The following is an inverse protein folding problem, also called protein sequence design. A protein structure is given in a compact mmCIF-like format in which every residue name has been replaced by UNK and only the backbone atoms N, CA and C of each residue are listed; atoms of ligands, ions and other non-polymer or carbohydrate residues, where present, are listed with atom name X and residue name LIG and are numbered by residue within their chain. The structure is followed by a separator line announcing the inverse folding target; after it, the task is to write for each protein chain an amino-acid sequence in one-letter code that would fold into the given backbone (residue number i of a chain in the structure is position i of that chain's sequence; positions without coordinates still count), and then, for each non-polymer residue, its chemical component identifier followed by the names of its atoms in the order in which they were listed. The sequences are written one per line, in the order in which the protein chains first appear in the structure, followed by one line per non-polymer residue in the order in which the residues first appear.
data_IF_346102651912
#
_entry.id   IF_346102651912
#
_cell.length_a   1.000
_cell.length_b   1.000
_cell.length_c   1.000
_cell.angle_alpha   90.00
_cell.angle_beta   90.00
_cell.angle_gamma   90.00
#
_symmetry.space_group_name_H-M   'P 1'
#
loop_
_entity.id
_entity.type
_entity.pdbx_description
1 polymer ?
#
# COMPACT_ATOMS: atom_id res chain seq x y z
N UNK A 1 10.44 -9.76 -2.45
CA UNK A 1 9.31 -9.04 -1.15
C UNK A 1 9.80 -8.09 -0.49
N UNK A 2 9.05 -7.00 -0.31
CA UNK A 2 9.87 -6.05 0.76
C UNK A 2 8.22 -5.22 1.73
N UNK A 3 8.93 -4.87 2.84
CA UNK A 3 7.91 -4.15 3.40
C UNK A 3 7.70 -2.49 3.22
N UNK A 4 6.18 -2.46 3.35
CA UNK A 4 5.80 -1.09 2.73
C UNK A 4 5.63 -0.71 4.41
N UNK A 5 6.13 0.49 4.75
CA UNK A 5 5.67 1.76 6.04
C UNK A 5 5.04 3.06 5.83
N UNK A 6 3.94 3.17 5.61
CA UNK A 6 2.88 4.71 5.89
C UNK A 6 2.89 4.94 7.12
N UNK A 7 2.94 6.25 7.47
CA UNK A 7 2.27 7.12 8.70
C UNK A 7 1.19 8.11 7.72
N UNK A 8 0.04 7.85 8.15
CA UNK A 8 -0.96 9.09 7.50
C UNK A 8 -1.67 9.38 8.44
N UNK A 9 -2.79 10.15 8.17
CA UNK A 9 -3.86 10.59 9.12
C UNK A 9 -5.06 9.49 8.54
N UNK A 10 -5.56 9.46 9.70
CA UNK A 10 -6.62 8.01 9.92
C UNK A 10 -7.75 7.96 9.25
N UNK A 11 -8.27 9.28 8.29
CA UNK A 11 -9.00 9.38 7.47
C UNK A 11 -8.47 8.49 6.01
N UNK A 12 -7.10 8.99 6.00
CA UNK A 12 -6.81 8.79 4.55
C UNK A 12 -6.35 6.92 4.58
N UNK A 13 -5.97 6.19 5.40
CA UNK A 13 -5.52 5.09 5.67
C UNK A 13 -6.03 4.36 4.50
N UNK A 14 -7.91 4.21 4.37
CA UNK A 14 -8.31 3.14 3.91
C UNK A 14 -7.96 3.48 2.30
N UNK A 15 -7.66 4.50 1.81
CA UNK A 15 -7.24 5.15 0.80
C UNK A 15 -6.07 4.55 -0.05
N UNK A 16 -5.25 4.72 0.88
CA UNK A 16 -3.73 4.46 0.66
C UNK A 16 -3.47 3.02 0.69
N UNK A 17 -4.27 2.34 1.60
CA UNK A 17 -4.60 0.88 1.92
C UNK A 17 -4.83 -0.10 -0.20
N UNK A 18 -5.94 0.58 -0.76
CA UNK A 18 -5.96 0.77 -1.73
C UNK A 18 -5.15 1.10 -2.98
N UNK A 19 -4.90 1.54 -2.90
CA UNK A 19 -3.41 2.55 -4.12
C UNK A 19 -2.55 1.69 -3.66
N UNK A 20 -2.07 0.78 -2.50
CA UNK A 20 -0.93 0.24 -2.59
C UNK A 20 -0.93 -1.64 -2.84
N UNK A 21 -2.33 -1.93 -3.00
CA UNK A 21 -3.21 -3.12 -3.61
C UNK A 21 -3.13 -3.33 -4.73
N UNK A 22 -3.41 -1.70 -5.58
CA UNK A 22 -3.42 -1.55 -6.77
C UNK A 22 -2.22 -1.60 -8.09
N UNK A 23 -1.30 -1.38 -7.02
CA UNK A 23 0.56 -1.09 -7.55
C UNK A 23 0.78 -2.55 -7.05
N UNK A 24 0.66 -3.06 -5.81
CA UNK A 24 1.83 -4.20 -5.47
C UNK A 24 0.87 -5.21 -5.12
N UNK A 25 1.36 -6.72 -5.12
CA UNK A 25 0.39 -7.46 -4.36
C UNK A 25 1.14 -7.32 -2.90
N UNK A 26 0.04 -7.08 -2.41
CA UNK A 26 0.06 -6.88 -0.83
C UNK A 26 -0.09 -7.99 -0.12
N UNK A 27 0.12 -8.13 1.06
CA UNK A 27 -0.73 -8.91 2.24
C UNK A 27 -1.64 -8.31 3.19
N UNK A 28 -2.45 -8.72 4.12
CA UNK A 28 -3.35 -7.70 4.57
C UNK A 28 -2.26 -6.89 5.13
N UNK A 29 -3.14 -5.96 5.33
CA UNK A 29 -2.55 -4.06 6.08
C UNK A 29 -2.85 -4.67 7.71
N UNK A 30 -1.33 -4.34 8.60
CA UNK A 30 -1.81 -4.07 9.39
C UNK A 30 -1.75 -2.80 10.08
N UNK A 31 -2.48 -2.16 10.80
CA UNK A 31 -2.85 -0.38 11.55
C UNK A 31 -2.77 -0.49 12.50
N UNK A 32 -1.94 0.36 13.03
CA UNK A 32 -1.65 0.99 14.76
C UNK A 32 -1.43 2.20 14.39
N UNK A 33 -1.97 2.72 15.83
CA UNK A 33 -2.24 3.92 16.16
C UNK A 33 -1.08 4.93 16.41
N UNK A 34 -0.18 5.87 15.80
CA UNK A 34 1.18 6.42 16.73
C UNK A 34 0.94 6.88 18.06
N UNK A 35 2.02 6.87 18.88
CA UNK A 35 2.32 6.95 19.89
C UNK A 35 1.18 8.40 20.52
N UNK A 36 1.05 9.53 19.76
CA UNK A 36 0.44 10.64 20.12
C UNK A 36 -1.56 10.16 19.69
N UNK A 37 -1.77 9.19 18.62
CA UNK A 37 -2.50 8.58 18.32
C UNK A 37 -3.26 10.00 17.21
N UNK A 38 -2.74 10.48 16.59
CA UNK A 38 -2.95 11.33 15.86
C UNK A 38 -2.90 10.96 14.13
N UNK A 39 -2.34 10.04 14.46
CA UNK A 39 -1.73 9.71 12.73
C UNK A 39 -2.27 7.95 13.14
N UNK A 40 -1.95 7.13 12.10
CA UNK A 40 -1.75 5.79 11.48
C UNK A 40 -0.82 5.82 10.69
N UNK A 41 -0.51 4.47 11.63
CA UNK A 41 0.64 3.64 11.04
C UNK A 41 0.26 2.11 10.41
N UNK A 42 0.63 2.21 9.23
CA UNK A 42 -0.01 0.76 8.17
C UNK A 42 1.44 0.49 7.92
N UNK A 43 1.40 -0.95 7.98
CA UNK A 43 2.32 -2.09 7.84
C UNK A 43 1.94 -3.00 6.59
N UNK A 44 2.31 -3.07 5.40
CA UNK A 44 2.18 -4.10 4.10
C UNK A 44 3.63 -4.79 4.32
N UNK A 45 3.37 -6.29 3.90
CA UNK A 45 4.01 -7.13 3.06
C UNK A 45 3.80 -6.64 1.63
N UNK A 46 4.52 -6.51 1.00
CA UNK A 46 4.45 -6.63 -0.65
C UNK A 46 5.57 -7.00 -1.71
N UNK A 47 4.86 -7.50 -2.68
CA UNK A 47 5.79 -7.54 -3.87
C UNK A 47 5.48 -7.21 -4.72
N UNK A 48 6.21 -6.91 -5.84
CA UNK A 48 6.30 -6.30 -7.22
C UNK A 48 5.48 -6.95 -7.78
N UNK A 49 4.57 -6.70 -8.24
CA UNK A 49 3.64 -6.86 -9.76
C UNK A 49 4.35 -7.32 -10.94
N UNK A 50 4.95 -8.13 -11.16
CA UNK A 50 5.34 -7.89 -12.66
C UNK A 50 3.90 -6.80 -13.89
N UNK A 51 4.71 -5.92 -14.15
CA UNK A 51 3.78 -5.41 -15.17
C UNK A 51 3.55 -6.49 -15.97
N UNK A 52 1.93 -6.43 -16.65
CA UNK A 52 1.77 -7.49 -17.49
C UNK A 52 2.33 -7.47 -18.69
N UNK A 53 3.02 -8.03 -19.72
CA UNK A 53 4.10 -8.04 -20.37
C UNK A 53 3.34 -6.60 -21.09
N UNK A 54 4.03 -5.59 -21.52
CA UNK A 54 3.22 -4.79 -22.58
C UNK A 54 2.72 -4.92 -23.71
N UNK A 55 1.36 -5.18 -23.85
CA UNK A 55 1.19 -5.11 -25.11
C UNK A 55 1.20 -3.59 -25.76
N UNK A 56 1.99 -3.33 -26.66
CA UNK A 56 2.00 -2.61 -27.34
C UNK A 56 0.91 -2.11 -27.73
N UNK A 57 0.58 -0.81 -27.50
CA UNK A 57 -0.85 0.02 -28.06
C UNK A 57 -0.02 0.11 -29.79
N UNK A 58 -0.82 -0.85 -30.05
CA UNK A 58 -0.86 -0.66 -31.76
C UNK A 58 -1.53 0.84 -31.86
N UNK A 59 -0.38 1.76 -32.58
CA UNK A 59 -0.81 3.05 -33.02
C UNK A 59 0.15 3.40 -34.42
#
# INVERSE_FOLDING_TARGET
MFEIRVICDDHDADTIIRALGEAFRTGEARTYPTRDGMRTRLYLTADLARPADGKPDDT
#
